data_IF_897480690210
#
_entry.id   IF_897480690210
#
_cell.length_a   1.000
_cell.length_b   1.000
_cell.length_c   1.000
_cell.angle_alpha   90.00
_cell.angle_beta   90.00
_cell.angle_gamma   90.00
#
_symmetry.space_group_name_H-M   'P 1'
#
loop_
_entity.id
_entity.type
_entity.pdbx_description
1 polymer ?
#
# COMPACT_ATOMS: atom_id res chain seq x y z
N UNK A 1 6.34 -21.00 37.32
CA UNK A 1 5.94 -20.28 36.21
C UNK A 1 7.59 -19.52 36.34
N UNK A 2 8.05 -19.54 34.91
CA UNK A 2 9.32 -19.10 33.85
C UNK A 2 8.91 -17.96 33.82
N UNK A 3 10.01 -16.82 34.39
CA UNK A 3 9.67 -15.54 33.75
C UNK A 3 10.70 -15.44 32.64
N UNK A 4 9.87 -14.90 31.81
CA UNK A 4 9.98 -14.61 30.79
C UNK A 4 11.71 -13.35 30.76
N UNK A 5 12.67 -13.91 29.84
CA UNK A 5 14.27 -12.80 29.91
C UNK A 5 14.06 -12.49 28.81
N UNK A 6 14.10 -11.35 28.27
CA UNK A 6 14.71 -11.14 26.46
C UNK A 6 15.99 -11.23 25.49
N UNK A 7 16.12 -11.70 24.79
CA UNK A 7 16.78 -12.42 24.00
C UNK A 7 18.00 -11.64 23.96
N UNK A 8 19.26 -11.59 23.89
CA UNK A 8 20.47 -10.41 23.71
C UNK A 8 20.79 -10.07 22.38
N UNK A 9 22.03 -9.42 22.81
CA UNK A 9 22.15 -8.16 21.81
C UNK A 9 22.06 -8.22 20.42
N UNK A 10 22.04 -9.42 19.83
CA UNK A 10 22.31 -10.02 18.23
C UNK A 10 20.69 -9.97 17.94
N UNK A 11 20.06 -9.90 18.32
CA UNK A 11 18.27 -10.18 17.78
C UNK A 11 18.43 -8.80 16.41
N UNK A 12 17.86 -9.19 15.60
CA UNK A 12 17.48 -8.33 14.21
C UNK A 12 16.50 -7.28 14.99
N UNK A 13 17.21 -6.00 15.16
CA UNK A 13 16.57 -4.67 15.21
C UNK A 13 15.43 -5.21 15.83
N UNK A 14 14.67 -4.60 16.50
CA UNK A 14 13.36 -5.02 17.24
C UNK A 14 12.35 -4.12 15.95
N UNK A 15 11.73 -5.09 15.42
CA UNK A 15 10.47 -4.25 14.23
C UNK A 15 9.94 -3.12 14.90
N UNK A 16 9.88 -2.36 14.94
CA UNK A 16 9.48 -1.30 15.71
C UNK A 16 8.48 -1.21 15.22
N UNK A 17 7.29 -1.81 16.72
CA UNK A 17 5.71 -1.28 16.18
C UNK A 17 5.76 -0.68 16.22
N UNK A 18 5.17 0.70 14.81
CA UNK A 18 4.25 1.41 15.15
C UNK A 18 3.18 1.36 15.54
N UNK A 19 2.55 2.02 16.57
CA UNK A 19 1.58 2.38 16.74
C UNK A 19 1.03 3.20 16.27
N UNK A 20 -0.12 2.97 15.42
CA UNK A 20 -0.71 3.87 14.73
C UNK A 20 -2.13 4.01 14.81
N UNK A 21 -2.57 5.13 15.86
CA UNK A 21 -3.62 5.99 15.77
C UNK A 21 -5.06 6.04 14.79
N UNK A 22 -5.91 5.75 15.26
CA UNK A 22 -7.35 5.18 14.21
C UNK A 22 -6.94 6.70 13.28
N UNK A 23 -6.42 8.44 13.49
CA UNK A 23 -6.09 9.51 13.09
C UNK A 23 -5.42 8.84 11.49
N UNK A 24 -4.02 8.35 11.82
CA UNK A 24 -3.22 7.78 11.03
C UNK A 24 -3.88 6.86 10.20
N UNK A 25 -4.23 5.85 10.89
CA UNK A 25 -5.11 5.22 9.74
C UNK A 25 -5.84 5.66 8.35
N UNK A 26 -6.66 6.35 9.33
CA UNK A 26 -7.59 7.22 8.16
C UNK A 26 -6.91 8.08 7.01
N UNK A 27 -5.55 8.59 7.48
CA UNK A 27 -4.90 9.40 6.81
C UNK A 27 -4.03 8.44 5.49
N UNK A 28 -3.67 7.12 6.18
CA UNK A 28 -3.30 6.32 5.30
C UNK A 28 -4.02 6.00 4.25
N UNK A 29 -5.73 5.59 4.69
CA UNK A 29 -6.68 5.03 3.88
C UNK A 29 -6.69 5.93 2.73
N UNK A 30 -6.75 7.39 3.21
CA UNK A 30 -7.00 8.69 2.29
C UNK A 30 -5.73 8.35 1.43
N UNK A 31 -4.39 8.20 1.63
CA UNK A 31 -3.44 8.66 0.62
C UNK A 31 -3.87 7.55 -0.31
N UNK A 32 -4.06 6.42 0.75
CA UNK A 32 -4.28 5.18 -0.82
C UNK A 32 -5.33 5.24 -1.80
N UNK A 33 -6.08 5.80 -1.61
CA UNK A 33 -7.56 6.34 -1.98
C UNK A 33 -6.79 7.28 -3.31
N UNK A 34 -6.01 8.27 -3.25
CA UNK A 34 -5.70 9.21 -3.68
C UNK A 34 -4.32 8.77 -4.27
N UNK A 35 -3.73 8.06 -4.12
CA UNK A 35 -2.58 7.06 -5.12
C UNK A 35 -3.26 6.01 -5.95
N UNK A 36 -4.27 5.45 -5.57
CA UNK A 36 -5.19 4.72 -6.24
C UNK A 36 -5.86 5.44 -7.53
N UNK A 37 -6.11 6.81 -7.00
CA UNK A 37 -6.94 7.54 -8.72
C UNK A 37 -5.43 8.22 -9.22
N UNK A 38 -4.39 8.53 -9.13
CA UNK A 38 -3.50 8.50 -9.69
C UNK A 38 -3.19 7.95 -10.71
N UNK A 39 -2.86 6.34 -10.43
CA UNK A 39 -2.61 5.30 -11.08
C UNK A 39 -3.50 5.06 -12.10
N UNK A 40 -5.28 5.22 -11.72
CA UNK A 40 -6.00 4.91 -12.53
C UNK A 40 -5.86 5.94 -13.70
N UNK A 41 -5.79 7.20 -13.22
CA UNK A 41 -5.61 8.44 -14.32
C UNK A 41 -4.46 8.45 -15.38
N UNK A 42 -2.86 7.96 -14.48
CA UNK A 42 -2.07 7.88 -15.39
C UNK A 42 -1.79 6.90 -16.44
N UNK A 43 -2.58 5.64 -16.05
CA UNK A 43 -2.72 4.19 -17.10
C UNK A 43 -3.68 4.50 -18.12
N UNK A 44 -4.76 5.08 -17.84
CA UNK A 44 -5.96 5.33 -18.34
C UNK A 44 -5.79 6.44 -19.94
N UNK A 45 -4.89 7.64 -19.18
CA UNK A 45 -4.27 8.51 -19.89
C UNK A 45 -3.24 8.21 -21.25
N UNK A 46 -2.55 6.65 -20.94
CA UNK A 46 -1.73 5.93 -21.71
C UNK A 46 -2.48 5.17 -22.82
N UNK A 47 -3.86 5.05 -22.28
CA UNK A 47 -4.25 3.74 -22.77
C UNK A 47 -4.10 2.30 -22.61
N UNK A 48 -3.71 2.12 -20.91
CA UNK A 48 -3.79 1.12 -20.51
C UNK A 48 -5.06 0.85 -19.51
N UNK A 49 -5.53 -0.39 -19.32
CA UNK A 49 -6.44 -0.42 -18.15
C UNK A 49 -6.00 0.28 -16.73
N UNK A 50 -6.39 0.82 -16.31
CA UNK A 50 -6.29 1.17 -14.85
C UNK A 50 -7.59 1.31 -13.73
N UNK A 51 -8.58 0.24 -14.65
CA UNK A 51 -10.06 0.09 -13.98
C UNK A 51 -9.98 -0.56 -12.68
N UNK A 52 -8.37 -1.68 -12.25
CA UNK A 52 -8.37 -2.17 -11.08
C UNK A 52 -8.34 -1.29 -10.27
N UNK A 53 -7.40 -0.03 -10.47
CA UNK A 53 -6.98 0.85 -9.20
C UNK A 53 -8.47 1.96 -8.84
N UNK A 54 -9.23 2.12 -9.78
CA UNK A 54 -10.58 2.71 -9.64
C UNK A 54 -11.69 1.76 -8.94
N UNK A 55 -11.81 0.26 -9.06
CA UNK A 55 -12.38 -0.62 -8.11
C UNK A 55 -11.60 -0.10 -6.44
N UNK A 56 -10.10 -0.30 -6.81
CA UNK A 56 -9.66 -0.45 -5.31
C UNK A 56 -9.90 0.75 -4.72
N UNK A 57 -10.03 1.79 -5.43
CA UNK A 57 -9.91 2.93 -4.49
C UNK A 57 -11.22 3.24 -3.83
N UNK A 58 -12.62 2.65 -4.84
CA UNK A 58 -13.89 2.40 -4.34
C UNK A 58 -13.88 1.93 -3.31
N UNK A 59 -13.18 0.75 -2.75
CA UNK A 59 -13.27 0.06 -1.86
C UNK A 59 -12.94 0.97 -0.51
N UNK A 60 -11.36 1.48 -0.88
CA UNK A 60 -10.89 2.55 0.18
C UNK A 60 -11.78 3.34 0.26
N UNK A 61 -12.71 3.70 -0.42
CA UNK A 61 -13.73 5.32 -0.18
C UNK A 61 -14.77 4.43 0.81
N UNK A 62 -15.15 3.17 0.79
CA UNK A 62 -16.43 2.40 1.25
C UNK A 62 -15.75 2.51 3.02
N UNK A 63 -14.44 1.91 3.04
CA UNK A 63 -14.38 1.72 4.43
C UNK A 63 -13.84 3.10 5.04
N UNK A 64 -13.48 4.00 4.61
CA UNK A 64 -13.83 5.64 5.01
C UNK A 64 -14.82 6.17 5.59
N UNK A 65 -16.07 5.63 4.87
CA UNK A 65 -16.97 6.23 4.83
C UNK A 65 -18.09 5.61 6.03
N UNK A 66 -18.00 4.14 5.60
CA UNK A 66 -18.80 3.01 6.89
C UNK A 66 -17.84 2.94 8.05
N UNK A 67 -16.32 3.28 7.87
CA UNK A 67 -15.70 3.03 9.46
C UNK A 67 -15.00 1.85 8.75
N UNK A 68 -13.86 1.24 9.42
CA UNK A 68 -13.10 0.06 9.15
C UNK A 68 -12.80 -0.01 10.56
N UNK A 69 -12.34 -1.75 10.79
CA UNK A 69 -11.43 -2.30 11.82
C UNK A 69 -10.00 -3.09 11.40
N UNK A 70 -9.79 -3.76 12.26
CA UNK A 70 -8.05 -4.21 12.15
C UNK A 70 -8.33 -5.25 10.89
N UNK A 71 -9.40 -6.31 10.81
CA UNK A 71 -9.45 -7.51 10.09
C UNK A 71 -9.71 -6.72 8.69
N UNK A 72 -10.27 -5.20 8.29
CA UNK A 72 -10.62 -4.63 7.19
C UNK A 72 -9.09 -4.41 6.68
N UNK A 73 -8.54 -3.25 7.42
CA UNK A 73 -6.92 -3.09 6.94
C UNK A 73 -5.81 -4.15 6.63
N UNK A 74 -6.10 -5.04 7.53
CA UNK A 74 -5.55 -6.15 7.10
C UNK A 74 -5.52 -7.41 5.85
N UNK A 75 -6.80 -7.01 5.45
CA UNK A 75 -7.07 -7.30 4.61
C UNK A 75 -7.40 -6.47 3.04
N UNK A 76 -6.80 -5.27 3.64
CA UNK A 76 -7.09 -4.65 2.13
C UNK A 76 -5.14 -4.60 1.25
N UNK A 77 -4.42 -4.55 2.71
CA UNK A 77 -3.26 -4.59 2.12
C UNK A 77 -2.69 -5.36 1.01
N UNK A 78 -2.84 -6.77 0.92
CA UNK A 78 -2.52 -8.02 -0.42
C UNK A 78 -2.95 -7.28 -1.26
N UNK A 79 -4.71 -6.68 -1.30
CA UNK A 79 -5.10 -6.75 -2.54
C UNK A 79 -4.76 -5.59 -3.06
N UNK A 80 -4.42 -4.68 -3.04
CA UNK A 80 -3.11 -3.66 -4.24
C UNK A 80 -3.34 -4.33 -5.04
N UNK A 81 -3.62 -3.43 -6.22
CA UNK A 81 -3.62 -4.07 -7.40
C UNK A 81 -1.73 -4.25 -7.95
N UNK A 82 -1.62 -5.42 -8.74
CA UNK A 82 -0.34 -5.24 -9.74
C UNK A 82 -0.91 -4.57 -10.65
N UNK A 83 1.03 -3.98 -11.16
CA UNK A 83 1.16 -3.24 -12.54
C UNK A 83 0.81 -4.15 -13.44
N UNK A 84 0.43 -3.82 -14.93
CA UNK A 84 0.57 -4.24 -15.72
C UNK A 84 1.62 -4.67 -16.10
N UNK A 85 1.99 -5.84 -16.81
CA UNK A 85 3.68 -6.35 -16.73
C UNK A 85 4.63 -5.50 -17.80
N UNK A 86 3.66 -4.71 -18.99
CA UNK A 86 4.44 -3.81 -19.54
C UNK A 86 4.90 -2.50 -19.23
N UNK A 87 4.23 -2.45 -17.78
CA UNK A 87 4.12 -1.05 -16.79
C UNK A 87 5.13 -1.53 -15.79
N UNK A 88 5.55 -2.50 -15.57
CA UNK A 88 6.56 -2.87 -14.95
C UNK A 88 7.97 -2.72 -14.94
N UNK A 89 8.82 -2.19 -14.17
CA UNK A 89 10.27 -1.95 -14.16
C UNK A 89 10.97 -2.75 -14.62
N UNK A 90 10.64 -3.39 -13.64
CA UNK A 90 11.42 -5.13 -13.64
C UNK A 90 11.41 -5.85 -14.91
N UNK A 91 10.26 -5.38 -15.79
CA UNK A 91 10.09 -6.59 -16.56
C UNK A 91 10.58 -5.74 -18.09
N UNK A 92 11.41 -4.43 -17.94
CA UNK A 92 11.78 -4.02 -18.80
C UNK A 92 13.65 -3.92 -19.14
N UNK A 93 13.83 -4.85 -18.54
CA UNK A 93 15.40 -5.00 -18.49
C UNK A 93 16.04 -4.76 -20.27
N UNK A 94 15.07 -5.31 -21.06
CA UNK A 94 15.71 -4.77 -22.48
C UNK A 94 15.42 -3.33 -22.94
N UNK A 95 16.38 -2.99 -23.74
CA UNK A 95 16.52 -1.76 -24.22
C UNK A 95 15.13 -0.68 -24.69
N UNK A 96 14.33 -1.20 -24.22
CA UNK A 96 12.71 -0.01 -24.11
C UNK A 96 13.09 0.95 -23.47
N UNK A 97 12.75 2.06 -24.59
CA UNK A 97 13.43 3.56 -23.75
C UNK A 97 11.92 3.95 -22.26
N UNK A 98 12.55 3.46 -20.97
CA UNK A 98 12.12 4.28 -19.91
C UNK A 98 11.23 5.62 -20.02
N UNK A 99 10.64 5.77 -20.74
CA UNK A 99 9.23 7.00 -20.72
C UNK A 99 9.30 7.56 -19.25
N UNK A 100 9.02 8.72 -19.17
CA UNK A 100 9.12 9.42 -17.92
C UNK A 100 7.61 8.94 -17.08
N UNK A 101 6.57 8.73 -18.01
CA UNK A 101 5.14 8.68 -17.21
C UNK A 101 5.25 7.01 -16.70
N UNK A 102 6.11 6.31 -17.09
CA UNK A 102 6.51 5.09 -16.93
C UNK A 102 7.14 4.80 -14.93
N UNK A 103 8.25 5.81 -15.19
CA UNK A 103 8.88 6.09 -14.25
C UNK A 103 7.59 7.02 -12.89
N UNK A 104 6.97 7.63 -13.11
CA UNK A 104 5.42 8.42 -12.44
C UNK A 104 5.20 7.09 -11.97
N UNK A 105 4.41 6.28 -13.00
CA UNK A 105 3.35 4.90 -12.19
C UNK A 105 4.34 4.09 -11.62
N UNK A 106 5.59 3.76 -11.86
CA UNK A 106 6.47 2.71 -10.51
C UNK A 106 6.62 3.60 -9.45
N UNK A 107 6.99 4.90 -9.39
CA UNK A 107 7.07 5.72 -8.19
C UNK A 107 5.80 5.94 -7.75
N UNK A 108 4.95 6.29 -8.01
CA UNK A 108 3.09 6.54 -7.49
C UNK A 108 2.62 5.04 -6.98
N UNK A 109 2.63 4.17 -7.61
CA UNK A 109 2.45 2.10 -7.35
C UNK A 109 3.94 2.07 -5.94
N UNK A 110 4.89 2.44 -6.00
CA UNK A 110 5.36 1.57 -4.73
C UNK A 110 5.54 2.41 -3.99
N UNK A 111 4.69 3.84 -3.90
CA UNK A 111 4.23 4.51 -2.75
C UNK A 111 2.64 3.74 -2.38
N UNK A 112 2.11 3.28 -3.13
CA UNK A 112 0.35 2.47 -2.71
C UNK A 112 1.03 1.32 -2.25
N UNK A 113 2.29 0.77 -2.37
CA UNK A 113 2.72 -0.57 -1.47
C UNK A 113 2.93 -0.31 -0.31
N UNK A 114 3.64 1.02 -0.20
CA UNK A 114 4.26 1.00 0.99
C UNK A 114 3.20 1.60 2.02
N UNK A 115 2.26 2.31 1.75
CA UNK A 115 0.80 2.58 2.18
C UNK A 115 0.01 1.40 2.96
N UNK A 116 0.11 0.40 2.20
CA UNK A 116 -0.54 -0.85 2.16
C UNK A 116 -0.07 -1.99 3.05
N UNK A 117 1.47 -2.47 3.02
CA UNK A 117 2.15 -2.57 3.95
C UNK A 117 2.01 -2.33 5.52
N UNK A 118 2.30 -0.86 5.01
CA UNK A 118 1.85 -0.06 6.46
C UNK A 118 0.71 -0.62 7.59
N UNK A 119 -0.54 -0.38 6.51
CA UNK A 119 -1.72 -0.44 7.06
C UNK A 119 -2.07 -2.20 7.51
N UNK A 120 -1.40 -3.37 6.67
CA UNK A 120 -1.20 -4.49 7.44
C UNK A 120 -0.41 -4.93 8.66
N UNK A 121 0.63 -3.59 8.32
CA UNK A 121 1.13 -3.97 9.83
C UNK A 121 0.75 -3.55 11.29
N UNK A 122 0.10 -4.97 11.93
CA UNK A 122 -0.89 -4.63 13.09
C UNK A 122 -0.07 -3.77 14.37
N UNK A 123 -0.26 -2.63 13.96
CA UNK A 123 0.41 -1.94 15.69
C UNK A 123 -1.53 -1.68 16.32
N UNK A 124 -1.21 -2.39 17.09
CA UNK A 124 -2.53 -2.81 18.14
C UNK A 124 -2.87 -1.25 17.86
N UNK A 125 -4.51 -1.69 18.19
CA UNK A 125 -5.18 -0.47 18.58
C UNK A 125 -5.72 -1.26 20.06
N UNK A 126 -5.11 -0.71 21.57
CA UNK A 126 -5.71 -0.78 22.55
C UNK A 126 -6.48 0.17 23.13
N UNK A 127 -7.32 0.46 23.37
CA UNK A 127 -8.75 1.09 24.21
C UNK A 127 -7.66 1.67 25.39
#
# INVERSE_FOLDING_TARGET
MPRWSPPGPDYPAAVTYQRYTARQRTEQLRTLADLSAQLEDLLSSQGHDGGHFGRYRQIVQALLAEGWDADDLQQLGPHLPALPVETNGKALDGPGAWTPWLEEVAATHRRAEDVALHLRAVGGVWP
#
